data_IF_777922182161
#
_entry.id   IF_777922182161
#
_cell.length_a   1.000
_cell.length_b   1.000
_cell.length_c   1.000
_cell.angle_alpha   90.00
_cell.angle_beta   90.00
_cell.angle_gamma   90.00
#
_symmetry.space_group_name_H-M   'P 1'
#
loop_
_entity.id
_entity.type
_entity.pdbx_description
1 polymer ?
#
# COMPACT_ATOMS: atom_id res chain seq x y z
N UNK A 1 -0.92 -18.95 0.93
CA UNK A 1 0.17 -18.71 1.27
C UNK A 1 0.98 -19.95 1.29
N UNK A 2 2.10 -20.50 0.53
CA UNK A 2 2.86 -22.12 0.39
C UNK A 2 3.18 -21.94 1.71
N UNK A 3 2.91 -23.26 2.22
CA UNK A 3 3.56 -23.45 3.53
C UNK A 3 4.75 -24.47 3.32
N UNK A 4 5.89 -23.85 3.42
CA UNK A 4 7.12 -24.80 3.29
C UNK A 4 7.45 -25.34 4.66
N UNK A 5 6.99 -27.11 4.41
CA UNK A 5 7.16 -27.80 5.77
C UNK A 5 8.66 -28.08 6.00
N UNK A 6 9.48 -26.99 6.12
CA UNK A 6 10.93 -27.69 6.35
C UNK A 6 11.56 -28.40 5.04
N UNK A 7 10.84 -28.27 3.88
CA UNK A 7 11.52 -29.19 2.98
C UNK A 7 12.66 -27.99 1.89
N UNK A 8 13.87 -27.84 1.98
CA UNK A 8 14.97 -27.16 1.78
C UNK A 8 14.34 -27.11 0.04
N UNK A 9 14.48 -28.27 -0.37
CA UNK A 9 14.44 -28.29 -1.24
C UNK A 9 12.93 -27.07 -2.85
N UNK A 10 11.64 -27.25 -1.43
CA UNK A 10 10.99 -26.58 -1.45
C UNK A 10 10.81 -24.94 -2.08
N UNK A 11 12.15 -24.61 -0.99
CA UNK A 11 12.47 -23.15 -0.49
C UNK A 11 13.34 -22.75 -1.93
N UNK A 12 13.91 -23.74 -2.46
CA UNK A 12 14.84 -23.82 -3.40
C UNK A 12 14.44 -23.15 -4.84
N UNK A 13 13.66 -24.47 -5.39
CA UNK A 13 12.14 -24.13 -6.19
C UNK A 13 11.55 -22.93 -6.29
N UNK A 14 11.56 -22.96 -5.37
CA UNK A 14 10.05 -21.32 -4.55
C UNK A 14 11.49 -20.42 -5.00
N UNK A 15 12.46 -19.78 -4.36
CA UNK A 15 13.49 -19.15 -4.76
C UNK A 15 14.15 -19.03 -6.47
N UNK A 16 14.17 -19.97 -7.15
CA UNK A 16 14.65 -19.94 -8.03
C UNK A 16 13.23 -19.85 -9.25
N UNK A 17 12.15 -19.49 -9.12
CA UNK A 17 10.55 -19.01 -9.49
C UNK A 17 10.47 -17.69 -9.61
N UNK A 18 10.99 -17.28 -8.09
CA UNK A 18 10.99 -16.01 -8.08
C UNK A 18 11.38 -15.25 -8.74
N UNK A 19 13.18 -15.44 -8.70
CA UNK A 19 14.54 -14.95 -9.36
C UNK A 19 13.90 -14.99 -11.29
N UNK A 20 13.35 -15.96 -11.43
CA UNK A 20 12.87 -16.02 -13.03
C UNK A 20 11.70 -14.78 -13.54
N UNK A 21 10.72 -14.59 -12.19
CA UNK A 21 10.07 -14.33 -12.60
C UNK A 21 10.66 -12.27 -12.09
N UNK A 22 11.30 -12.35 -11.53
CA UNK A 22 12.15 -11.01 -11.54
C UNK A 22 13.21 -10.42 -12.65
N UNK A 23 13.87 -11.58 -13.36
CA UNK A 23 14.00 -11.25 -14.63
C UNK A 23 13.33 -11.39 -15.66
N UNK A 24 12.01 -11.69 -15.46
CA UNK A 24 11.23 -11.54 -16.90
C UNK A 24 10.51 -9.77 -16.65
N UNK A 25 10.80 -9.61 -15.01
CA UNK A 25 9.69 -8.11 -14.55
C UNK A 25 11.23 -7.28 -15.15
N UNK A 26 12.64 -7.47 -15.17
CA UNK A 26 13.48 -6.54 -15.23
C UNK A 26 13.78 -6.28 -16.52
N UNK A 27 13.56 -7.24 -17.52
CA UNK A 27 13.70 -7.12 -18.88
C UNK A 27 12.09 -5.86 -19.51
N UNK A 28 11.29 -5.04 -18.45
CA UNK A 28 10.09 -4.79 -19.33
C UNK A 28 10.49 -3.52 -17.92
N UNK A 29 11.93 -3.16 -17.06
CA UNK A 29 11.98 -2.06 -16.25
C UNK A 29 12.01 -0.65 -16.85
N UNK A 30 12.63 -0.99 -18.05
CA UNK A 30 13.69 0.70 -18.93
C UNK A 30 12.60 1.67 -19.85
N UNK A 31 10.97 0.51 -19.99
CA UNK A 31 9.75 1.21 -21.09
C UNK A 31 9.65 1.97 -19.57
N UNK A 32 9.74 3.48 -20.12
CA UNK A 32 8.78 4.92 -19.72
C UNK A 32 7.78 4.25 -19.79
N UNK A 33 6.41 4.79 -18.21
CA UNK A 33 5.62 4.81 -18.82
C UNK A 33 4.51 5.28 -20.18
N UNK A 34 5.42 6.33 -20.67
CA UNK A 34 5.11 7.03 -21.88
C UNK A 34 5.51 6.13 -22.99
N UNK A 35 6.70 5.20 -23.23
CA UNK A 35 6.52 4.42 -24.24
C UNK A 35 5.64 3.61 -24.39
N UNK A 36 5.37 2.51 -22.92
CA UNK A 36 4.24 1.68 -22.73
C UNK A 36 2.98 2.49 -23.27
N UNK A 37 2.52 3.20 -23.06
CA UNK A 37 0.83 4.28 -23.77
C UNK A 37 1.76 3.88 -25.13
N UNK A 38 2.60 4.45 -25.88
CA UNK A 38 2.58 4.95 -27.28
C UNK A 38 2.45 2.76 -27.60
N UNK A 39 3.15 2.57 -26.83
CA UNK A 39 2.40 0.78 -27.91
C UNK A 39 1.73 0.04 -27.38
N UNK A 40 0.68 0.38 -26.48
CA UNK A 40 -0.68 0.05 -26.36
C UNK A 40 -1.45 0.78 -27.26
N UNK A 41 -1.29 1.96 -27.40
CA UNK A 41 -2.08 2.92 -29.01
C UNK A 41 -2.04 2.23 -29.89
N UNK A 42 -0.77 1.95 -30.07
CA UNK A 42 -0.85 1.20 -31.39
C UNK A 42 -0.93 -0.31 -31.46
N UNK A 43 -0.97 -0.91 -30.28
CA UNK A 43 -1.39 -2.54 -30.24
C UNK A 43 -2.87 -2.31 -30.61
N UNK A 44 -3.84 -1.41 -29.47
CA UNK A 44 -5.40 -1.26 -29.68
C UNK A 44 -5.73 0.00 -30.47
N UNK A 45 -5.40 -0.03 -32.01
CA UNK A 45 -5.19 1.24 -32.85
C UNK A 45 -6.70 1.23 -32.97
N UNK A 46 -7.45 -0.03 -33.98
CA UNK A 46 -8.54 -0.17 -34.05
C UNK A 46 -9.37 -0.43 -33.55
N UNK A 47 -9.40 -0.63 -32.00
CA UNK A 47 -10.09 -0.99 -30.83
C UNK A 47 -10.46 0.68 -30.75
N UNK A 48 -9.43 1.68 -30.96
CA UNK A 48 -9.47 2.71 -30.28
C UNK A 48 -10.17 3.83 -31.77
N UNK A 49 -10.29 3.35 -32.83
CA UNK A 49 -11.08 4.26 -33.50
C UNK A 49 -12.78 3.90 -33.60
N UNK A 50 -12.39 2.73 -33.41
CA UNK A 50 -14.12 2.19 -33.00
C UNK A 50 -14.61 2.73 -31.29
N UNK A 51 -14.13 3.02 -30.13
CA UNK A 51 -14.10 3.40 -29.33
C UNK A 51 -14.49 5.60 -29.60
N UNK A 52 -13.99 5.65 -30.57
CA UNK A 52 -13.89 6.73 -30.90
C UNK A 52 -15.04 7.10 -31.92
N UNK A 53 -15.67 6.29 -32.79
CA UNK A 53 -16.94 6.48 -33.47
C UNK A 53 -18.16 6.65 -32.28
N UNK A 54 -17.95 5.51 -31.34
CA UNK A 54 -19.19 5.47 -30.49
C UNK A 54 -19.04 6.86 -29.38
N UNK A 55 -18.53 7.75 -29.84
CA UNK A 55 -18.09 9.31 -28.80
C UNK A 55 -17.29 9.12 -27.78
N UNK A 56 -16.50 7.83 -27.67
CA UNK A 56 -15.83 7.68 -26.31
C UNK A 56 -14.49 8.70 -26.58
N UNK A 57 -14.27 9.86 -25.30
CA UNK A 57 -12.72 10.55 -25.38
C UNK A 57 -11.25 9.27 -25.22
N UNK A 58 -10.73 9.22 -26.30
CA UNK A 58 -9.73 8.09 -25.94
C UNK A 58 -8.57 8.27 -26.30
N UNK A 59 -8.34 9.90 -25.71
CA UNK A 59 -7.16 10.06 -25.49
C UNK A 59 -7.00 10.08 -23.47
N UNK A 60 -7.67 9.85 -22.99
CA UNK A 60 -7.85 9.32 -21.36
C UNK A 60 -6.84 8.73 -21.05
N UNK A 61 -5.81 8.27 -20.46
CA UNK A 61 -5.06 7.10 -19.93
C UNK A 61 -6.01 6.06 -19.42
N UNK A 62 -7.31 6.27 -19.46
CA UNK A 62 -7.89 5.17 -18.74
C UNK A 62 -8.45 4.44 -19.26
N UNK A 63 -8.48 4.80 -20.58
CA UNK A 63 -9.32 3.61 -21.78
C UNK A 63 -8.23 2.44 -21.95
N UNK A 64 -7.46 2.80 -22.26
CA UNK A 64 -6.18 2.50 -22.48
C UNK A 64 -6.28 1.11 -21.47
N UNK A 65 -6.10 1.44 -20.13
CA UNK A 65 -5.61 0.10 -19.31
C UNK A 65 -6.99 -0.45 -19.19
N UNK A 66 -8.15 0.18 -20.11
CA UNK A 66 -9.92 -0.97 -19.71
C UNK A 66 -9.08 -1.50 -21.24
N UNK A 67 -8.70 -0.83 -21.89
CA UNK A 67 -8.84 -1.76 -23.05
C UNK A 67 -7.53 -3.25 -22.66
N UNK A 68 -6.60 -2.90 -22.36
CA UNK A 68 -5.07 -3.76 -21.99
C UNK A 68 -5.73 -4.81 -20.78
N UNK A 69 -7.33 -4.58 -19.94
CA UNK A 69 -7.14 -5.22 -18.84
C UNK A 69 -8.93 -6.13 -19.80
N UNK A 70 -9.25 -5.58 -20.20
CA UNK A 70 -10.44 -6.74 -21.43
C UNK A 70 -10.07 -6.90 -22.80
N UNK A 71 -8.25 -7.04 -22.68
CA UNK A 71 -8.33 -7.81 -23.59
C UNK A 71 -8.57 -7.29 -25.39
N UNK A 72 -9.04 -6.16 -24.73
CA UNK A 72 -9.34 -5.42 -26.45
C UNK A 72 -11.11 -5.57 -26.51
N UNK A 73 -11.45 -6.14 -25.83
CA UNK A 73 -13.11 -6.18 -25.75
C UNK A 73 -13.88 -4.50 -25.76
N UNK A 74 -14.10 -3.98 -27.11
CA UNK A 74 -14.86 -2.75 -27.21
C UNK A 74 -15.96 -2.65 -26.66
N UNK A 75 -16.81 -3.71 -26.79
CA UNK A 75 -18.19 -3.49 -26.36
C UNK A 75 -18.30 -3.53 -24.82
N UNK A 76 -17.30 -4.38 -23.59
CA UNK A 76 -17.62 -4.39 -22.20
C UNK A 76 -16.78 -2.79 -22.25
N UNK A 77 -16.12 -2.15 -23.16
CA UNK A 77 -15.64 -0.89 -22.62
C UNK A 77 -16.29 0.36 -23.10
N UNK A 78 -17.38 0.70 -23.90
CA UNK A 78 -18.62 1.05 -24.08
C UNK A 78 -20.10 1.05 -22.74
N UNK A 79 -19.81 -0.42 -22.40
CA UNK A 79 -20.97 -0.43 -21.68
C UNK A 79 -20.17 -0.04 -20.49
N UNK A 80 -18.83 -0.13 -19.73
CA UNK A 80 -18.45 0.52 -18.84
C UNK A 80 -18.61 2.49 -18.91
N UNK A 81 -18.33 2.41 -19.69
CA UNK A 81 -18.20 4.30 -20.18
C UNK A 81 -19.53 4.65 -20.32
N UNK A 82 -20.59 4.30 -20.83
CA UNK A 82 -21.88 4.11 -20.52
C UNK A 82 -22.66 4.36 -19.02
N UNK A 83 -22.57 3.29 -18.39
CA UNK A 83 -22.57 3.15 -16.84
C UNK A 83 -22.45 4.29 -16.19
N UNK A 84 -20.81 4.76 -16.41
CA UNK A 84 -20.01 5.71 -16.04
C UNK A 84 -21.04 7.12 -16.26
N UNK A 85 -21.03 7.60 -17.58
CA UNK A 85 -22.09 8.27 -17.86
C UNK A 85 -23.60 8.56 -17.40
N UNK A 86 -24.08 8.16 -16.98
CA UNK A 86 -25.38 7.52 -16.92
C UNK A 86 -25.60 8.06 -15.53
N UNK A 87 -24.45 7.06 -14.70
CA UNK A 87 -24.29 7.60 -13.32
C UNK A 87 -23.95 9.09 -12.81
N UNK A 88 -22.89 9.65 -13.48
CA UNK A 88 -23.12 11.10 -13.85
C UNK A 88 -23.99 12.04 -13.90
N UNK A 89 -25.02 11.54 -15.21
CA UNK A 89 -26.34 12.31 -15.69
C UNK A 89 -27.25 12.43 -14.36
N UNK A 90 -27.67 10.92 -13.67
CA UNK A 90 -28.26 10.69 -12.43
C UNK A 90 -27.72 11.81 -11.69
N UNK A 91 -26.65 11.84 -11.43
CA UNK A 91 -25.89 12.50 -10.18
C UNK A 91 -26.41 13.94 -10.38
N UNK A 92 -26.07 13.97 -11.70
CA UNK A 92 -26.78 15.95 -11.71
C UNK A 92 -27.82 16.11 -11.98
N UNK A 93 -28.65 15.34 -12.54
CA UNK A 93 -30.25 14.94 -11.69
C UNK A 93 -31.23 15.67 -10.63
N UNK A 94 -30.13 14.57 -9.58
CA UNK A 94 -30.35 14.83 -8.19
C UNK A 94 -29.60 15.77 -7.59
N UNK A 95 -28.51 16.40 -8.52
CA UNK A 95 -28.21 17.83 -7.62
C UNK A 95 -29.08 18.82 -8.20
N UNK A 96 -30.03 18.70 -9.41
CA UNK A 96 -31.08 19.99 -9.57
C UNK A 96 -32.39 19.74 -8.63
N UNK A 97 -32.47 17.87 -9.03
CA UNK A 97 -33.52 17.62 -7.86
C UNK A 97 -33.73 18.30 -6.50
N UNK A 98 -32.83 18.20 -5.99
CA UNK A 98 -32.10 18.79 -4.44
C UNK A 98 -31.64 20.00 -3.86
N UNK A 99 -31.26 21.31 -5.02
CA UNK A 99 -30.94 22.03 -4.90
C UNK A 99 -31.07 22.88 -3.46
N UNK A 100 -32.94 23.15 -3.80
CA UNK A 100 -33.07 23.26 -1.94
C UNK A 100 -32.67 23.35 -0.86
N UNK A 101 -32.84 21.80 -0.65
CA UNK A 101 -32.82 20.95 0.36
C UNK A 101 -30.95 21.06 0.30
N UNK A 102 -30.38 20.66 -0.23
CA UNK A 102 -29.04 20.95 -0.26
C UNK A 102 -28.77 22.58 0.54
N UNK A 103 -29.16 23.40 0.08
CA UNK A 103 -28.81 25.02 0.24
C UNK A 103 -29.51 25.02 1.64
N UNK A 104 -30.47 24.54 2.13
CA UNK A 104 -31.02 24.89 3.51
C UNK A 104 -30.01 23.73 4.30
N UNK A 105 -29.26 22.65 3.60
CA UNK A 105 -28.89 22.11 4.74
C UNK A 105 -27.15 22.95 4.69
N UNK A 106 -26.77 23.65 3.54
CA UNK A 106 -25.78 24.64 4.19
C UNK A 106 -25.90 25.96 4.82
N UNK A 107 -27.37 26.28 4.99
CA UNK A 107 -27.45 27.05 6.04
C UNK A 107 -27.57 26.75 7.33
N UNK A 108 -27.90 25.71 7.29
CA UNK A 108 -28.27 24.91 8.86
C UNK A 108 -26.79 24.85 9.32
N UNK A 109 -25.45 24.84 8.60
CA UNK A 109 -24.48 24.57 8.93
C UNK A 109 -23.82 23.54 8.50
N UNK A 110 -24.77 22.31 7.36
CA UNK A 110 -24.31 20.78 7.07
C UNK A 110 -23.39 21.09 5.99
N UNK A 111 -21.75 21.61 6.58
CA UNK A 111 -20.59 21.60 4.75
C UNK A 111 -20.37 20.50 4.56
N UNK A 112 -20.74 19.43 3.94
CA UNK A 112 -19.48 18.92 3.27
C UNK A 112 -18.69 18.50 2.34
N UNK A 113 -17.62 18.28 2.23
CA UNK A 113 -16.22 18.53 1.47
C UNK A 113 -17.00 17.42 0.20
N UNK A 114 -18.05 16.52 0.46
CA UNK A 114 -17.68 15.61 -0.69
C UNK A 114 -19.57 15.79 -0.95
N UNK A 115 -20.52 17.04 -1.77
CA UNK A 115 -21.56 17.37 -2.40
C UNK A 115 -22.01 15.87 -2.39
N UNK A 116 -21.39 15.33 -3.24
CA UNK A 116 -22.09 13.77 -4.10
C UNK A 116 -22.34 12.39 -2.60
N UNK A 117 -21.66 12.67 -1.59
CA UNK A 117 -22.16 12.02 -0.72
C UNK A 117 -23.56 12.46 -0.02
N UNK A 118 -23.75 13.92 -0.15
CA UNK A 118 -25.09 14.91 0.22
C UNK A 118 -26.31 13.94 -0.55
N UNK A 119 -25.70 14.57 -1.52
CA UNK A 119 -27.04 14.32 -2.75
C UNK A 119 -27.65 12.91 -2.55
N UNK A 120 -26.63 11.72 -2.37
CA UNK A 120 -26.82 10.45 -2.16
C UNK A 120 -27.99 10.33 -0.68
N UNK A 121 -27.24 10.68 0.49
CA UNK A 121 -27.83 10.82 1.49
C UNK A 121 -29.50 11.28 1.16
N UNK A 122 -29.63 12.57 1.02
CA UNK A 122 -31.04 12.91 0.21
C UNK A 122 -32.06 11.85 -1.05
N UNK A 123 -31.23 11.07 -1.62
CA UNK A 123 -32.04 10.78 -2.58
C UNK A 123 -32.31 9.48 -1.59
N UNK A 124 -31.58 8.92 -0.76
CA UNK A 124 -32.29 8.13 0.49
C UNK A 124 -32.80 8.42 1.49
N UNK A 125 -33.26 9.16 1.61
CA UNK A 125 -34.17 10.24 2.37
C UNK A 125 -35.39 10.52 1.84
N UNK A 126 -35.26 10.47 0.61
CA UNK A 126 -36.59 11.09 -0.18
C UNK A 126 -36.52 12.52 -0.28
N UNK A 127 -35.46 13.03 -0.16
CA UNK A 127 -35.57 14.67 0.30
C UNK A 127 -35.69 15.21 1.74
N UNK A 128 -36.20 14.35 2.57
CA UNK A 128 -36.35 14.77 4.21
C UNK A 128 -34.95 15.25 4.75
N UNK A 129 -35.38 16.69 5.02
CA UNK A 129 -33.61 17.13 5.69
C UNK A 129 -33.78 16.27 7.20
N UNK A 130 -34.77 16.17 8.01
CA UNK A 130 -34.25 15.57 9.47
C UNK A 130 -33.66 14.40 9.60
N UNK A 131 -34.29 13.40 8.81
CA UNK A 131 -33.60 12.11 8.40
C UNK A 131 -31.93 12.23 8.24
N UNK A 132 -31.70 13.33 6.80
CA UNK A 132 -30.32 13.55 6.47
C UNK A 132 -29.52 13.69 7.76
N UNK A 133 -30.32 14.92 8.61
CA UNK A 133 -29.64 15.59 9.67
C UNK A 133 -28.91 13.88 10.43
N UNK A 134 -30.27 13.18 11.07
CA UNK A 134 -29.76 12.36 11.84
C UNK A 134 -29.10 11.28 11.35
N UNK A 135 -29.23 10.79 9.69
CA UNK A 135 -28.39 9.90 9.53
C UNK A 135 -26.40 10.44 9.61
N UNK A 136 -26.21 11.86 9.50
CA UNK A 136 -24.83 12.32 9.45
C UNK A 136 -24.62 12.59 10.69
N UNK A 137 -25.26 12.39 11.73
CA UNK A 137 -24.86 12.42 13.38
C UNK A 137 -24.47 11.16 13.25
N UNK A 138 -25.23 9.91 13.40
CA UNK A 138 -25.08 8.47 13.46
C UNK A 138 -23.72 7.94 12.85
N UNK A 139 -23.39 8.81 11.72
CA UNK A 139 -22.50 8.40 11.08
C UNK A 139 -20.85 9.30 11.86
N UNK A 140 -21.14 10.14 12.53
CA UNK A 140 -19.92 11.25 12.86
C UNK A 140 -19.81 9.65 14.38
N UNK A 141 -20.97 9.41 15.25
CA UNK A 141 -20.76 8.33 16.43
C UNK A 141 -19.82 7.37 15.73
N UNK A 142 -20.22 6.41 14.72
CA UNK A 142 -19.85 5.30 14.36
C UNK A 142 -18.57 5.60 13.88
N UNK A 143 -17.90 6.69 13.59
CA UNK A 143 -16.29 7.08 13.33
C UNK A 143 -15.73 7.36 14.45
N UNK A 144 -16.13 7.90 15.36
CA UNK A 144 -15.81 8.37 16.63
C UNK A 144 -15.43 6.99 17.54
N UNK A 145 -16.62 6.22 17.49
CA UNK A 145 -16.13 4.66 17.82
C UNK A 145 -15.24 3.90 17.45
N UNK A 146 -15.49 3.74 15.78
CA UNK A 146 -14.02 3.39 15.10
C UNK A 146 -12.70 3.89 15.92
N UNK A 147 -12.88 4.63 15.82
CA UNK A 147 -11.36 5.92 16.27
C UNK A 147 -10.84 5.33 17.91
N UNK A 148 -12.20 5.43 18.54
CA UNK A 148 -11.71 5.06 20.17
C UNK A 148 -11.20 3.43 19.61
N UNK A 149 -12.00 2.59 19.49
CA UNK A 149 -12.04 1.22 19.21
C UNK A 149 -10.21 1.23 18.54
N UNK A 150 -9.75 1.80 17.70
CA UNK A 150 -8.36 2.21 17.27
C UNK A 150 -7.56 2.14 18.01
N UNK A 151 -8.07 3.66 19.36
CA UNK A 151 -6.94 3.79 20.35
C UNK A 151 -6.58 3.02 21.32
N UNK A 152 -7.80 2.50 21.55
CA UNK A 152 -7.98 1.33 22.54
C UNK A 152 -6.59 0.09 22.47
N UNK A 153 -7.50 -0.53 21.28
CA UNK A 153 -6.55 -1.70 20.54
C UNK A 153 -4.90 -1.23 20.09
N UNK A 154 -4.93 0.05 19.73
CA UNK A 154 -3.46 0.46 18.80
C UNK A 154 -2.28 -0.13 20.24
N UNK A 155 -2.82 0.28 21.43
CA UNK A 155 -1.82 0.29 22.34
C UNK A 155 -1.89 -1.65 23.20
N UNK A 156 -2.76 -2.28 22.90
CA UNK A 156 -3.22 -3.57 22.91
C UNK A 156 -2.86 -4.85 21.86
N UNK A 157 -1.76 -3.93 21.06
CA UNK A 157 -0.86 -5.10 20.00
C UNK A 157 -0.54 -5.60 20.71
N UNK A 158 -0.72 -7.57 20.82
CA UNK A 158 0.71 -8.05 21.39
C UNK A 158 1.81 -8.18 21.19
N UNK A 159 2.64 -7.35 21.38
CA UNK A 159 3.97 -7.32 20.52
C UNK A 159 4.61 -6.84 21.00
N UNK A 160 5.10 -6.47 22.68
CA UNK A 160 5.92 -5.68 23.35
C UNK A 160 5.65 -6.19 24.91
N UNK A 161 5.24 -7.41 25.31
CA UNK A 161 6.11 -7.59 26.52
C UNK A 161 7.47 -8.33 26.23
N UNK A 162 8.36 -7.60 25.95
CA UNK A 162 10.08 -7.25 26.38
C UNK A 162 10.22 -6.24 27.83
N UNK A 163 9.90 -6.46 28.87
CA UNK A 163 10.27 -6.64 30.08
C UNK A 163 11.73 -6.50 30.19
N UNK A 164 12.50 -5.34 30.12
CA UNK A 164 13.95 -5.06 30.07
C UNK A 164 14.66 -5.09 29.22
N UNK A 165 14.95 -3.79 28.96
CA UNK A 165 15.96 -2.43 28.68
C UNK A 165 15.86 -1.74 28.34
N UNK A 166 15.82 -0.50 29.14
CA UNK A 166 15.43 0.78 29.49
C UNK A 166 16.32 1.43 27.98
N UNK A 167 15.57 2.43 27.28
CA UNK A 167 16.11 3.33 26.17
C UNK A 167 15.50 3.04 24.60
N UNK A 168 14.53 1.79 24.51
CA UNK A 168 14.15 2.24 22.96
C UNK A 168 13.35 3.18 22.78
N UNK A 169 13.21 4.14 22.03
CA UNK A 169 13.05 5.13 21.61
C UNK A 169 12.29 4.72 20.80
N UNK A 170 10.60 5.43 20.63
CA UNK A 170 9.79 5.09 19.55
C UNK A 170 10.28 4.98 18.00
N UNK A 171 9.87 3.99 17.45
CA UNK A 171 10.08 3.56 15.70
C UNK A 171 10.20 5.05 15.58
N UNK A 172 9.56 6.03 15.31
CA UNK A 172 9.25 6.94 14.24
C UNK A 172 9.98 8.16 15.02
N UNK A 173 11.28 7.93 15.82
CA UNK A 173 11.83 9.07 15.97
C UNK A 173 13.42 8.37 15.73
N UNK A 174 13.58 6.87 15.78
CA UNK A 174 14.41 5.68 14.91
C UNK A 174 15.03 6.47 13.91
N UNK A 175 13.85 6.77 12.84
CA UNK A 175 14.06 7.51 11.27
C UNK A 175 15.07 9.13 11.01
N UNK A 176 15.47 9.15 12.21
CA UNK A 176 16.49 10.17 12.34
C UNK A 176 17.87 9.88 12.62
N UNK A 177 18.13 9.02 12.90
CA UNK A 177 19.33 8.06 13.42
C UNK A 177 20.04 7.06 12.46
N UNK A 178 19.54 7.30 11.01
CA UNK A 178 19.99 6.05 9.92
C UNK A 178 21.22 6.22 9.74
N UNK A 179 22.12 5.62 9.63
CA UNK A 179 23.69 5.62 8.74
C UNK A 179 23.64 5.93 7.35
N UNK A 180 24.30 6.51 6.74
CA UNK A 180 24.54 6.71 5.42
C UNK A 180 24.45 4.91 5.07
N UNK A 181 25.16 4.01 5.61
CA UNK A 181 25.39 2.78 5.27
C UNK A 181 23.82 1.92 5.49
N UNK A 182 22.90 2.75 6.44
CA UNK A 182 22.24 1.45 7.03
C UNK A 182 21.07 2.10 5.47
N UNK A 183 21.03 3.19 4.95
CA UNK A 183 20.24 3.91 3.91
C UNK A 183 20.38 2.85 2.76
N UNK A 184 21.93 2.74 2.24
CA UNK A 184 22.61 2.35 1.65
C UNK A 184 21.70 0.43 1.14
N UNK A 185 21.94 -0.02 2.73
CA UNK A 185 21.57 -1.68 2.75
C UNK A 185 19.97 -1.71 2.53
N UNK A 186 19.16 -0.65 3.24
CA UNK A 186 17.46 -0.55 3.09
C UNK A 186 17.34 -0.59 0.62
N UNK A 187 18.37 0.26 0.52
CA UNK A 187 18.21 0.43 -0.67
C UNK A 187 18.50 -0.99 -1.67
N UNK A 188 19.34 -1.58 -0.99
CA UNK A 188 19.72 -2.39 -1.54
C UNK A 188 18.92 -3.96 -1.25
N UNK A 189 18.32 -4.19 -0.15
CA UNK A 189 17.15 -4.93 0.19
C UNK A 189 16.09 -4.64 -1.01
N UNK A 190 15.44 -3.26 -0.83
CA UNK A 190 14.20 -3.22 -1.93
C UNK A 190 14.32 -3.59 -3.27
N UNK A 191 15.93 -3.24 -3.68
CA UNK A 191 16.17 -3.34 -5.36
C UNK A 191 16.15 -5.43 -5.25
N UNK A 192 16.51 -5.89 -4.24
CA UNK A 192 16.62 -7.50 -3.85
C UNK A 192 15.14 -8.33 -4.02
N UNK A 193 13.93 -7.31 -4.23
CA UNK A 193 12.53 -8.00 -3.58
C UNK A 193 12.46 -7.87 -2.48
N UNK A 194 13.21 -8.10 -1.87
CA UNK A 194 12.55 -8.34 -0.07
C UNK A 194 11.03 -7.92 0.65
N UNK A 195 10.34 -8.66 1.15
CA UNK A 195 8.92 -8.13 0.97
C UNK A 195 8.77 -8.19 2.79
N UNK A 196 8.38 -7.36 2.99
CA UNK A 196 8.54 -6.85 4.23
C UNK A 196 8.75 -5.51 5.32
N UNK A 197 8.26 -4.97 6.08
CA UNK A 197 8.83 -3.59 6.61
C UNK A 197 10.52 -3.30 6.95
N UNK A 198 11.31 -2.95 5.83
CA UNK A 198 11.99 -2.80 5.66
C UNK A 198 12.90 -2.59 6.95
N UNK A 199 12.98 -1.58 7.66
CA UNK A 199 12.75 -0.99 9.15
C UNK A 199 13.12 -2.56 10.34
N UNK A 200 12.13 -3.63 9.99
CA UNK A 200 12.25 -4.31 11.12
C UNK A 200 13.35 -5.07 10.14
N UNK A 201 13.71 -5.57 9.16
CA UNK A 201 14.49 -6.27 8.89
C UNK A 201 16.09 -5.94 9.27
N UNK A 202 15.96 -4.47 8.83
CA UNK A 202 17.30 -4.03 8.89
C UNK A 202 17.35 -4.45 10.89
N UNK A 203 16.62 -3.90 11.61
CA UNK A 203 17.02 -4.06 13.36
C UNK A 203 17.46 -5.26 13.56
N UNK A 204 16.42 -6.52 13.01
CA UNK A 204 17.08 -8.29 12.76
C UNK A 204 18.42 -8.02 12.47
N UNK A 205 18.59 -7.57 11.76
CA UNK A 205 20.13 -7.52 10.64
C UNK A 205 21.11 -6.90 11.56
N UNK A 206 20.85 -6.08 12.16
CA UNK A 206 21.64 -5.30 13.34
C UNK A 206 21.99 -5.99 14.53
N UNK A 207 20.49 -6.55 15.25
CA UNK A 207 20.95 -7.78 16.40
C UNK A 207 21.81 -9.00 16.07
N UNK A 208 21.29 -9.69 14.93
CA UNK A 208 22.19 -10.17 14.61
C UNK A 208 24.01 -10.34 14.05
N UNK A 209 24.20 -9.15 14.17
CA UNK A 209 25.52 -8.75 13.55
C UNK A 209 26.00 -8.59 15.00
N UNK A 210 25.41 -7.39 16.15
CA UNK A 210 25.86 -7.57 17.19
C UNK A 210 26.21 -8.85 17.90
N UNK A 211 25.20 -9.84 17.91
CA UNK A 211 25.51 -11.25 18.63
C UNK A 211 26.20 -11.84 17.84
N UNK A 212 27.14 -11.82 16.40
CA UNK A 212 28.00 -12.61 15.64
C UNK A 212 29.27 -11.63 16.08
N UNK A 213 29.44 -10.13 16.63
CA UNK A 213 30.29 -9.59 17.12
C UNK A 213 30.62 -9.84 18.73
N UNK A 214 29.73 -9.85 19.42
CA UNK A 214 30.18 -10.63 21.06
C UNK A 214 30.20 -11.77 21.39
N UNK A 215 30.11 -13.06 20.21
CA UNK A 215 30.26 -14.00 19.58
C UNK A 215 32.08 -14.05 19.41
N UNK A 216 32.46 -13.61 18.74
CA UNK A 216 33.59 -13.14 18.05
C UNK A 216 35.00 -13.33 19.19
N UNK A 217 34.45 -11.86 19.65
CA UNK A 217 35.33 -11.31 21.32
C UNK A 217 35.41 -12.11 21.84
N UNK A 218 34.47 -12.94 22.60
CA UNK A 218 34.76 -14.07 23.47
C UNK A 218 35.49 -15.27 23.30
N UNK A 219 35.64 -15.60 21.61
CA UNK A 219 36.27 -16.53 21.43
C UNK A 219 37.59 -15.91 21.03
N UNK A 220 38.15 -14.61 20.92
CA UNK A 220 39.15 -13.97 20.99
C UNK A 220 40.10 -13.94 22.07
N UNK A 221 38.93 -13.82 23.33
CA UNK A 221 38.97 -13.57 24.97
C UNK A 221 39.81 -15.08 25.22
N UNK A 222 39.47 -15.95 24.84
CA UNK A 222 39.50 -17.51 25.46
C UNK A 222 40.53 -17.75 24.73
N UNK A 223 40.88 -17.44 23.45
CA UNK A 223 42.08 -17.60 22.69
C UNK A 223 43.20 -17.08 23.66
N UNK A 224 43.61 -16.02 23.68
CA UNK A 224 44.40 -15.16 24.70
C UNK A 224 44.42 -15.52 25.88
N UNK A 225 43.59 -15.86 26.83
CA UNK A 225 42.98 -16.75 28.10
C UNK A 225 44.71 -18.33 27.71
N UNK A 226 44.13 -18.90 26.74
CA UNK A 226 44.98 -20.09 26.86
C UNK A 226 46.44 -19.92 26.27
N UNK A 227 46.86 -18.71 25.30
CA UNK A 227 48.32 -18.58 25.26
C UNK A 227 48.80 -17.47 26.79
N UNK A 228 48.52 -17.50 27.05
CA UNK A 228 48.52 -16.52 28.42
C UNK A 228 48.69 -17.73 29.42
N UNK A 229 48.44 -18.58 29.67
CA UNK A 229 48.34 -19.78 30.70
C UNK A 229 49.61 -20.85 29.94
N UNK A 230 49.77 -21.16 28.44
CA UNK A 230 51.09 -21.40 27.69
C UNK A 230 52.26 -20.92 28.42
N UNK A 231 52.14 -19.15 28.47
CA UNK A 231 53.12 -18.63 28.52
C UNK A 231 53.76 -19.04 29.96
N UNK A 232 52.77 -18.51 31.07
CA UNK A 232 53.09 -19.33 32.02
C UNK A 232 53.34 -20.57 32.21
N UNK A 233 53.30 -21.38 32.21
CA UNK A 233 53.78 -23.10 31.74
C UNK A 233 55.33 -22.92 30.99
N UNK A 234 56.18 -22.09 30.46
CA UNK A 234 57.13 -22.14 29.95
C UNK A 234 58.29 -21.29 30.82
N UNK A 235 57.86 -20.34 31.81
CA UNK A 235 58.52 -20.10 32.96
C UNK A 235 58.24 -20.99 33.91
#
# INVERSE_FOLDING_TARGET
>A
MEVFGGDVEQVRKFLQRTEERHQQEGDNSGISRRQKREELKTKYATQLAELTTAGINVDSPCVLRQLEKNQGDVNKIIEKMSRRKEKKDKLAELDTKYANQIAQLEADGVVMKNKRVLIRLLEKADGKIDVVKQLLNERKEKHEQRKEYRHKHRNNSPGKTTEETNQTLPIWKKRRELSVDDINNLKRLRSAGVRGNPMKILSIFQECNQSIEMTVARAAEERERRNRSREERKL
#
